data_IF_360369304208
#
_entry.id   IF_360369304208
#
_cell.length_a   1.000
_cell.length_b   1.000
_cell.length_c   1.000
_cell.angle_alpha   90.00
_cell.angle_beta   90.00
_cell.angle_gamma   90.00
#
_symmetry.space_group_name_H-M   'P 1'
#
loop_
_entity.id
_entity.type
_entity.pdbx_description
1 polymer ?
#
# COMPACT_ATOMS: atom_id res chain seq x y z
N UNK A 1 20.61 -2.17 7.70
CA UNK A 1 20.00 -2.92 7.24
C UNK A 1 19.13 -2.30 6.33
N UNK A 2 19.50 -2.83 4.70
CA UNK A 2 18.55 -1.81 3.65
C UNK A 2 17.04 -1.93 4.11
N UNK A 3 16.48 -0.97 3.92
CA UNK A 3 14.79 -1.47 3.79
C UNK A 3 14.05 -0.96 2.62
N UNK A 4 13.16 -1.63 2.39
CA UNK A 4 12.36 -1.64 1.06
C UNK A 4 11.19 -0.86 1.77
N UNK A 5 10.23 -0.09 0.88
CA UNK A 5 9.05 0.35 0.36
C UNK A 5 8.46 -0.52 -0.47
N UNK A 6 7.24 -0.83 -0.72
CA UNK A 6 6.44 -1.70 -1.24
C UNK A 6 5.25 -0.43 -1.39
N UNK A 7 4.92 -0.52 -2.89
CA UNK A 7 3.44 0.82 -2.63
C UNK A 7 2.81 0.06 -3.77
N UNK A 8 1.44 -0.53 -3.07
CA UNK A 8 0.55 -0.88 -3.42
C UNK A 8 -1.00 -0.22 -4.13
N UNK A 9 -1.36 -0.25 -5.01
CA UNK A 9 -2.62 0.22 -5.96
C UNK A 9 -3.80 -0.95 -5.62
N UNK A 10 -4.77 -0.87 -4.95
CA UNK A 10 -5.43 -1.97 -4.99
C UNK A 10 -6.80 -1.18 -5.01
N UNK A 11 -7.93 -2.15 -5.78
CA UNK A 11 -9.75 -1.88 -6.01
C UNK A 11 -10.63 -2.97 -5.97
N UNK A 12 -9.70 -4.15 -5.91
CA UNK A 12 -10.84 -5.54 -5.52
C UNK A 12 -9.98 -6.37 -5.09
N UNK A 13 -10.53 -8.04 -5.01
CA UNK A 13 -9.84 -9.21 -4.55
C UNK A 13 -8.71 -8.93 -3.61
N UNK A 14 -9.53 -8.34 -2.09
CA UNK A 14 -8.50 -7.92 -0.97
C UNK A 14 -8.35 -9.33 -0.27
N UNK A 15 -8.83 -10.44 -1.02
CA UNK A 15 -8.49 -11.67 -0.22
C UNK A 15 -7.03 -11.84 -1.06
N UNK A 16 -6.94 -11.77 -1.95
CA UNK A 16 -4.89 -11.74 -2.61
C UNK A 16 -4.34 -10.72 -1.86
N UNK A 17 -4.79 -9.41 -2.25
CA UNK A 17 -4.12 -8.19 -1.11
C UNK A 17 -3.59 -8.68 -0.12
N UNK A 18 -4.39 -9.40 0.92
CA UNK A 18 -3.92 -9.99 2.08
C UNK A 18 -2.91 -10.86 1.58
N UNK A 19 -3.13 -12.28 1.22
CA UNK A 19 -2.27 -12.94 0.57
C UNK A 19 -0.97 -12.16 0.07
N UNK A 20 -0.65 -11.37 -0.66
CA UNK A 20 0.44 -10.61 -0.99
C UNK A 20 1.07 -10.09 0.03
N UNK A 21 0.44 -9.47 1.24
CA UNK A 21 0.94 -8.67 1.81
C UNK A 21 1.56 -9.57 3.30
N UNK A 22 0.62 -10.63 2.84
CA UNK A 22 1.75 -11.93 4.16
C UNK A 22 3.36 -12.34 3.47
N UNK A 23 3.08 -12.52 1.76
CA UNK A 23 4.17 -12.99 1.64
C UNK A 23 5.29 -11.72 1.23
N UNK A 24 5.32 -10.68 1.45
CA UNK A 24 6.01 -9.39 1.57
C UNK A 24 6.39 -8.98 3.15
N UNK A 25 5.89 -10.00 3.82
CA UNK A 25 5.97 -9.63 5.70
C UNK A 25 7.47 -10.03 5.29
N UNK A 26 8.15 -8.87 6.29
CA UNK A 26 9.74 -9.12 6.73
C UNK A 26 9.97 -8.03 7.84
N UNK A 27 11.16 -7.85 8.25
CA UNK A 27 11.73 -6.83 9.12
C UNK A 27 12.10 -5.79 8.34
N UNK A 28 12.97 -6.08 6.82
CA UNK A 28 13.26 -5.09 6.12
C UNK A 28 11.91 -4.09 5.19
N UNK A 29 10.39 -4.68 5.15
CA UNK A 29 10.02 -4.09 4.02
C UNK A 29 8.83 -3.84 5.15
N UNK A 30 8.49 -2.30 4.53
CA UNK A 30 7.24 -1.48 4.94
C UNK A 30 6.15 -1.67 3.49
N UNK A 31 4.64 -1.50 4.04
CA UNK A 31 4.17 -1.64 3.15
C UNK A 31 2.83 -0.84 2.73
N UNK A 32 2.81 0.28 1.89
CA UNK A 32 1.77 1.49 1.82
C UNK A 32 1.13 1.02 0.61
N UNK A 33 -0.23 1.17 0.65
CA UNK A 33 -1.56 0.67 0.28
C UNK A 33 -2.56 2.07 -0.16
N UNK A 34 -2.56 1.93 -1.56
CA UNK A 34 -3.97 2.91 -1.69
C UNK A 34 -4.89 1.85 -2.30
N UNK A 35 -5.96 2.10 -1.76
CA UNK A 35 -7.65 1.42 -1.82
C UNK A 35 -8.37 2.82 -2.72
N UNK A 36 -9.23 1.84 -3.99
CA UNK A 36 -9.85 2.97 -4.54
C UNK A 36 -11.14 3.74 -3.82
N UNK A 37 -11.31 5.01 -3.24
CA UNK A 37 -12.71 5.21 -2.99
C UNK A 37 -13.95 4.21 -3.32
N UNK A 38 -13.98 3.97 -4.59
CA UNK A 38 -14.98 3.74 -5.03
C UNK A 38 -15.23 1.69 -5.02
N UNK A 39 -14.72 1.33 -3.97
CA UNK A 39 -14.56 0.24 -3.65
C UNK A 39 -15.34 0.27 -2.05
N UNK A 40 -16.06 -0.10 -2.08
CA UNK A 40 -17.21 -0.08 -1.21
C UNK A 40 -17.52 -0.86 0.13
N UNK A 41 -16.75 -2.57 -0.77
CA UNK A 41 -16.64 -3.69 0.40
C UNK A 41 -14.89 -3.79 0.76
N UNK A 42 -14.30 -2.50 1.02
CA UNK A 42 -13.19 -2.72 1.27
C UNK A 42 -13.51 -2.41 2.80
N UNK A 43 -12.46 -3.12 4.16
CA UNK A 43 -12.80 -3.12 5.73
C UNK A 43 -10.88 -3.23 6.30
N UNK A 44 -10.67 -1.94 6.51
CA UNK A 44 -9.22 -1.72 6.85
C UNK A 44 -8.95 -3.06 8.17
N UNK A 45 -10.08 -3.09 8.27
CA UNK A 45 -10.33 -3.95 9.96
C UNK A 45 -9.76 -5.71 9.65
N UNK A 46 -10.02 -5.92 7.99
CA UNK A 46 -9.48 -7.21 7.30
C UNK A 46 -7.99 -7.10 7.94
N UNK A 47 -7.51 -6.31 7.55
CA UNK A 47 -6.08 -6.42 6.90
C UNK A 47 -5.18 -6.26 8.50
N UNK A 48 -6.11 -6.06 9.97
CA UNK A 48 -5.85 -5.84 10.93
C UNK A 48 -4.68 -7.43 11.42
N UNK A 49 -3.32 -6.62 11.94
CA UNK A 49 -2.32 -7.86 12.69
C UNK A 49 -2.03 -8.69 11.31
N UNK A 50 -2.11 -8.77 9.85
CA UNK A 50 -1.54 -9.27 8.64
C UNK A 50 -0.47 -9.69 9.19
N UNK A 51 0.50 -8.80 9.31
CA UNK A 51 2.25 -9.11 9.33
C UNK A 51 2.33 -9.02 11.01
N UNK A 52 3.82 -9.31 10.59
CA UNK A 52 4.70 -9.53 11.82
C UNK A 52 5.91 -8.95 12.17
N UNK A 53 6.24 -8.50 11.08
CA UNK A 53 7.27 -7.36 11.19
C UNK A 53 7.31 -6.07 10.46
N UNK A 54 6.54 -6.32 9.34
CA UNK A 54 6.07 -5.07 8.19
C UNK A 54 5.23 -4.28 8.84
N UNK A 55 5.09 -3.32 8.77
CA UNK A 55 3.94 -2.31 8.94
C UNK A 55 3.38 -2.06 7.95
N UNK A 56 2.35 -1.59 7.52
CA UNK A 56 1.24 -1.67 6.31
C UNK A 56 0.26 -0.29 6.77
N UNK A 57 0.42 0.20 6.09
CA UNK A 57 0.05 1.55 6.03
C UNK A 57 -1.01 2.08 4.93
N UNK A 58 -2.24 2.99 4.91
CA UNK A 58 -3.34 2.94 4.44
C UNK A 58 -3.60 4.46 4.37
N UNK A 59 -3.21 4.69 3.18
CA UNK A 59 -2.96 6.16 2.31
C UNK A 59 -4.43 6.48 2.49
N UNK A 60 -4.63 8.30 2.26
CA UNK A 60 -5.83 8.85 2.40
C UNK A 60 -6.50 7.80 0.63
N UNK A 61 -7.73 7.51 0.55
CA UNK A 61 -8.63 7.11 -0.35
C UNK A 61 -8.62 7.89 -1.98
N UNK A 62 -8.98 8.06 -2.47
CA UNK A 62 -9.00 8.58 -3.78
C UNK A 62 -9.81 7.84 -4.90
N UNK A 63 -10.23 7.98 -5.93
CA UNK A 63 -11.02 7.77 -6.89
C UNK A 63 -9.91 7.46 -7.67
N UNK A 64 -9.90 6.22 -8.20
CA UNK A 64 -8.99 6.26 -9.59
C UNK A 64 -9.43 5.91 -10.68
N UNK A 65 -9.72 6.45 -11.87
CA UNK A 65 -10.07 6.61 -13.26
C UNK A 65 -8.76 5.40 -14.00
N UNK A 66 -9.04 4.11 -14.23
CA UNK A 66 -7.54 3.75 -14.83
C UNK A 66 -7.14 4.52 -16.60
N UNK A 67 -6.09 4.36 -16.79
CA UNK A 67 -5.79 5.09 -18.42
C UNK A 67 -6.58 7.23 -18.10
N UNK A 68 -5.63 7.33 -16.99
CA UNK A 68 -6.08 8.76 -16.12
C UNK A 68 -5.19 9.46 -15.63
N UNK A 69 -5.04 10.45 -15.47
CA UNK A 69 -4.44 10.91 -14.75
C UNK A 69 -4.11 10.68 -13.08
N UNK A 70 -5.63 10.30 -12.89
CA UNK A 70 -5.77 9.95 -11.49
C UNK A 70 -4.84 8.84 -11.06
N UNK A 71 -4.47 7.74 -12.03
CA UNK A 71 -3.43 6.80 -11.66
C UNK A 71 -1.98 7.72 -11.19
N UNK A 72 -1.47 8.71 -11.78
CA UNK A 72 0.00 9.54 -11.41
C UNK A 72 -0.06 10.14 -9.96
N UNK A 73 -1.49 10.53 -9.91
CA UNK A 73 -1.51 11.10 -8.50
C UNK A 73 -1.45 10.28 -7.22
N UNK A 74 -1.89 9.59 -7.29
CA UNK A 74 -1.86 8.10 -6.51
C UNK A 74 -0.55 7.66 -6.44
N UNK A 75 0.04 6.98 -7.14
CA UNK A 75 1.47 6.25 -7.04
C UNK A 75 2.10 8.08 -6.34
N UNK A 76 1.86 9.12 -6.73
CA UNK A 76 2.99 10.27 -6.14
C UNK A 76 2.35 10.51 -4.96
N UNK A 77 1.14 10.41 -4.22
CA UNK A 77 0.59 10.30 -2.80
C UNK A 77 1.46 8.74 -1.91
N UNK A 78 1.73 7.99 -2.86
CA UNK A 78 2.26 6.54 -2.31
C UNK A 78 3.60 6.82 -2.19
N UNK A 79 4.28 7.41 -3.13
CA UNK A 79 5.60 7.77 -2.89
C UNK A 79 5.50 8.60 -2.02
N UNK A 80 4.72 9.65 -1.97
CA UNK A 80 5.21 11.01 -1.19
C UNK A 80 4.78 10.40 0.59
N UNK A 81 4.07 9.34 0.84
CA UNK A 81 4.19 8.38 2.34
C UNK A 81 4.99 8.33 2.72
N UNK A 82 5.77 6.91 1.71
CA UNK A 82 6.91 6.59 2.13
C UNK A 82 8.51 7.49 2.10
N UNK A 83 8.25 8.87 1.33
CA UNK A 83 9.22 9.45 1.15
C UNK A 83 9.71 10.38 2.55
N UNK A 84 8.16 10.52 3.63
CA UNK A 84 8.11 11.17 4.55
C UNK A 84 9.06 10.87 6.06
N UNK A 85 9.44 9.53 6.33
CA UNK A 85 10.19 8.46 7.12
C UNK A 85 11.83 8.65 6.80
N UNK A 86 12.15 8.78 5.69
CA UNK A 86 13.52 8.93 4.71
C UNK A 86 14.39 7.74 5.21
N UNK A 87 13.68 6.47 5.66
CA UNK A 87 14.19 5.55 6.03
C UNK A 87 14.64 4.13 5.36
N UNK A 88 14.12 4.77 3.92
CA UNK A 88 14.10 3.01 3.16
C UNK A 88 15.02 3.55 1.73
N UNK A 89 15.85 2.42 1.18
CA UNK A 89 16.93 2.49 0.08
C UNK A 89 15.55 2.34 -1.08
N UNK A 90 14.64 1.22 -1.14
CA UNK A 90 14.23 0.97 -2.26
C UNK A 90 12.70 1.02 -2.25
N UNK A 91 12.39 1.74 -3.68
CA UNK A 91 10.68 1.63 -3.14
C UNK A 91 10.32 0.77 -4.79
N UNK A 92 9.38 0.17 -4.28
CA UNK A 92 8.77 -0.90 -5.57
C UNK A 92 7.20 -0.71 -5.89
#
# INVERSE_FOLDING_TARGET
MNRHAYLIMAFNHFDLLKKLIILLDDKRNDIFIHVDIKSEDFDESYFKNVTKYSNVYFIKRKAVFWADYSMIDVELDLLTNACKSDKYKYYH
#
